data_IF_946946425774
#
_entry.id   IF_946946425774
#
_cell.length_a   1.000
_cell.length_b   1.000
_cell.length_c   1.000
_cell.angle_alpha   90.00
_cell.angle_beta   90.00
_cell.angle_gamma   90.00
#
_symmetry.space_group_name_H-M   'P 1'
#
loop_
_entity.id
_entity.type
_entity.pdbx_description
1 polymer ?
#
# COMPACT_ATOMS: atom_id res chain seq x y z
N UNK A 1 -59.13 -20.39 -14.40
CA UNK A 1 -58.17 -21.70 -13.92
C UNK A 1 -57.24 -20.99 -15.12
N UNK A 2 -55.73 -20.78 -14.61
CA UNK A 2 -55.00 -20.30 -14.97
C UNK A 2 -54.28 -21.44 -15.89
N UNK A 3 -53.88 -21.39 -17.45
CA UNK A 3 -53.68 -22.28 -17.98
C UNK A 3 -51.89 -22.71 -17.77
N UNK A 4 -51.87 -23.71 -16.95
CA UNK A 4 -50.24 -24.21 -16.80
C UNK A 4 -49.11 -23.99 -17.50
N UNK A 5 -49.45 -24.47 -18.59
CA UNK A 5 -48.66 -24.46 -19.91
C UNK A 5 -48.17 -23.01 -20.22
N UNK A 6 -49.54 -22.42 -20.20
CA UNK A 6 -48.80 -20.33 -20.31
C UNK A 6 -48.43 -19.75 -19.33
N UNK A 7 -48.75 -19.98 -18.18
CA UNK A 7 -47.83 -19.80 -16.41
C UNK A 7 -46.20 -20.33 -17.20
N UNK A 8 -46.06 -21.35 -17.25
CA UNK A 8 -44.81 -21.85 -17.20
C UNK A 8 -44.02 -21.37 -18.32
N UNK A 9 -44.43 -21.23 -19.49
CA UNK A 9 -43.92 -19.96 -20.47
C UNK A 9 -43.45 -18.64 -19.97
N UNK A 10 -45.05 -17.84 -19.52
CA UNK A 10 -44.30 -16.46 -18.91
C UNK A 10 -43.10 -16.61 -17.90
N UNK A 11 -43.53 -17.45 -16.66
CA UNK A 11 -42.17 -17.62 -16.11
C UNK A 11 -41.10 -17.71 -16.67
N UNK A 12 -40.50 -18.66 -17.56
CA UNK A 12 -39.50 -18.99 -18.72
C UNK A 12 -39.13 -17.34 -19.12
N UNK A 13 -39.63 -16.62 -19.40
CA UNK A 13 -39.18 -15.71 -20.50
C UNK A 13 -39.04 -14.54 -18.97
N UNK A 14 -39.45 -14.67 -18.48
CA UNK A 14 -38.99 -13.49 -17.30
C UNK A 14 -37.37 -13.78 -16.98
N UNK A 15 -38.12 -15.43 -16.17
CA UNK A 15 -36.46 -15.53 -15.48
C UNK A 15 -35.49 -15.69 -15.98
N UNK A 16 -35.39 -16.00 -17.44
CA UNK A 16 -34.50 -15.85 -17.91
C UNK A 16 -33.09 -14.93 -18.30
N UNK A 17 -33.96 -13.98 -18.76
CA UNK A 17 -32.90 -12.65 -19.16
C UNK A 17 -32.90 -11.55 -17.76
N UNK A 18 -33.48 -12.26 -16.13
CA UNK A 18 -32.88 -11.68 -15.14
C UNK A 18 -31.50 -13.08 -14.78
N UNK A 19 -31.62 -13.97 -15.44
CA UNK A 19 -30.17 -14.71 -14.88
C UNK A 19 -29.30 -14.49 -15.69
N UNK A 20 -29.60 -14.31 -16.94
CA UNK A 20 -28.55 -13.85 -18.23
C UNK A 20 -28.57 -12.60 -17.62
N UNK A 21 -29.07 -11.52 -17.32
CA UNK A 21 -28.95 -10.34 -17.07
C UNK A 21 -27.39 -10.19 -15.69
N UNK A 22 -27.62 -10.83 -14.63
CA UNK A 22 -26.86 -10.71 -13.46
C UNK A 22 -25.32 -11.86 -13.91
N UNK A 23 -25.12 -12.24 -14.85
CA UNK A 23 -24.45 -13.03 -15.38
C UNK A 23 -23.13 -11.53 -16.18
N UNK A 24 -23.75 -10.59 -16.31
CA UNK A 24 -23.03 -9.21 -16.65
C UNK A 24 -22.52 -8.14 -15.99
N UNK A 25 -23.65 -8.41 -14.65
CA UNK A 25 -22.88 -7.36 -13.11
C UNK A 25 -22.29 -8.29 -12.55
N UNK A 26 -20.78 -7.97 -12.49
CA UNK A 26 -19.71 -8.09 -11.89
C UNK A 26 -19.81 -7.52 -10.65
N UNK A 27 -20.54 -8.13 -9.38
CA UNK A 27 -20.08 -8.02 -7.80
C UNK A 27 -18.93 -7.82 -7.36
N UNK A 28 -17.92 -7.04 -7.84
CA UNK A 28 -16.32 -7.17 -7.49
C UNK A 28 -16.23 -6.62 -5.67
N UNK A 29 -17.09 -7.48 -4.84
CA UNK A 29 -17.13 -6.44 -3.39
C UNK A 29 -15.75 -7.06 -2.36
N UNK A 30 -14.82 -7.11 -3.14
CA UNK A 30 -13.35 -7.45 -2.97
C UNK A 30 -12.64 -6.06 -3.07
N UNK A 31 -12.21 -5.66 -1.70
CA UNK A 31 -11.28 -4.07 -1.64
C UNK A 31 -10.03 -5.06 -2.26
N UNK A 32 -9.40 -3.75 -2.96
CA UNK A 32 -7.63 -4.05 -3.25
C UNK A 32 -7.07 -4.26 -2.07
N UNK A 33 -6.54 -6.13 -2.33
CA UNK A 33 -5.90 -6.24 -1.59
C UNK A 33 -4.47 -5.01 -1.33
N UNK A 34 -4.12 -5.06 0.28
CA UNK A 34 -2.55 -4.15 0.17
C UNK A 34 -1.44 -4.90 -0.35
N UNK A 35 -0.32 -4.55 -1.00
CA UNK A 35 0.55 -4.51 -1.71
C UNK A 35 1.97 -3.70 -0.52
N UNK A 36 2.82 -5.10 -0.57
CA UNK A 36 4.26 -4.39 -0.10
C UNK A 36 5.34 -4.43 -0.66
N UNK A 37 6.09 -3.63 -1.34
CA UNK A 37 7.54 -4.17 -2.04
C UNK A 37 8.79 -3.46 -1.09
N UNK A 38 9.85 -4.02 -1.99
CA UNK A 38 10.70 -3.53 -1.26
C UNK A 38 12.00 -3.03 -2.49
N UNK A 39 12.63 -2.12 -2.13
CA UNK A 39 13.58 -1.74 -3.61
C UNK A 39 15.05 -1.03 -2.99
N UNK A 40 16.56 -1.46 -3.40
CA UNK A 40 17.44 -1.09 -2.83
C UNK A 40 17.70 0.14 -4.07
N UNK A 41 17.87 1.44 -3.29
CA UNK A 41 18.21 2.92 -4.13
C UNK A 41 19.23 3.59 -3.36
N UNK A 42 20.57 4.13 -4.23
CA UNK A 42 21.18 5.03 -4.00
C UNK A 42 20.88 6.14 -3.77
N UNK A 43 20.91 6.93 -2.80
CA UNK A 43 20.73 8.39 -2.49
C UNK A 43 21.88 9.00 -1.94
N UNK A 44 22.28 10.13 -2.66
CA UNK A 44 23.53 10.50 -2.43
C UNK A 44 23.40 11.14 -1.01
N UNK A 45 24.17 11.78 -0.70
CA UNK A 45 24.26 12.39 0.83
C UNK A 45 25.02 13.43 0.94
N UNK A 46 25.35 14.14 1.99
CA UNK A 46 26.16 15.09 2.57
C UNK A 46 27.25 13.94 3.48
N UNK A 47 28.75 14.14 2.65
CA UNK A 47 29.50 13.23 3.56
C UNK A 47 29.91 14.42 5.00
N UNK A 48 30.12 13.31 6.07
CA UNK A 48 29.99 13.72 7.13
C UNK A 48 31.87 13.63 7.77
N UNK A 49 32.26 14.83 8.13
CA UNK A 49 33.26 15.19 8.96
C UNK A 49 33.90 15.45 10.39
N UNK A 50 34.59 15.80 10.63
CA UNK A 50 34.97 16.60 12.42
C UNK A 50 34.01 15.68 13.17
N UNK A 51 34.72 14.56 13.27
CA UNK A 51 34.29 14.01 14.57
C UNK A 51 34.63 14.81 15.88
N UNK A 52 33.42 15.07 16.69
CA UNK A 52 34.03 15.83 18.58
C UNK A 52 34.66 14.63 18.99
N UNK A 53 35.70 15.01 19.42
CA UNK A 53 37.10 13.95 20.02
C UNK A 53 36.21 13.82 21.39
N UNK A 54 35.57 14.69 22.11
CA UNK A 54 35.20 14.42 23.31
C UNK A 54 33.67 14.01 22.75
N UNK A 55 33.45 12.64 23.92
CA UNK A 55 32.59 12.30 24.06
C UNK A 55 31.02 12.76 24.25
N UNK A 56 29.95 12.31 23.51
CA UNK A 56 28.62 13.01 23.67
C UNK A 56 27.99 13.03 25.31
N UNK A 57 28.55 11.57 26.26
CA UNK A 57 28.39 11.73 27.29
C UNK A 57 28.61 12.46 28.41
N UNK A 58 29.54 13.81 27.82
CA UNK A 58 29.72 14.94 29.00
C UNK A 58 28.81 15.67 28.85
N UNK A 59 27.76 16.06 27.76
CA UNK A 59 26.89 16.65 27.29
C UNK A 59 25.59 16.24 27.71
N UNK A 60 25.62 15.17 26.74
CA UNK A 60 23.94 14.28 26.48
C UNK A 60 24.25 13.15 27.16
N UNK A 61 23.72 12.12 27.81
CA UNK A 61 24.14 10.66 28.33
C UNK A 61 23.07 9.80 27.34
N UNK A 62 22.18 10.76 27.22
CA UNK A 62 20.91 9.86 26.49
C UNK A 62 21.22 9.81 25.02
N UNK A 63 22.21 10.17 24.35
CA UNK A 63 22.79 9.86 22.70
C UNK A 63 24.15 9.20 22.92
N UNK A 64 24.80 8.60 24.34
CA UNK A 64 25.95 7.89 24.39
C UNK A 64 25.74 6.42 24.07
N UNK A 65 26.49 5.61 22.85
CA UNK A 65 27.49 6.04 22.75
C UNK A 65 27.83 6.32 21.60
N UNK A 66 27.04 7.65 20.62
CA UNK A 66 26.95 8.14 19.17
C UNK A 66 27.90 8.62 19.23
N UNK A 67 28.68 9.23 18.42
CA UNK A 67 29.40 10.54 18.05
C UNK A 67 28.59 11.76 17.45
N UNK A 68 29.18 12.36 17.83
CA UNK A 68 28.67 13.73 17.22
C UNK A 68 29.47 14.04 16.11
N UNK A 69 29.43 14.37 14.99
CA UNK A 69 30.18 15.18 13.75
C UNK A 69 29.17 16.61 13.85
N UNK A 70 30.73 17.85 13.94
CA UNK A 70 30.32 19.02 13.53
C UNK A 70 30.61 19.66 11.87
N UNK A 71 30.78 18.76 11.05
CA UNK A 71 31.31 18.72 9.86
C UNK A 71 30.67 18.33 8.74
N UNK A 72 29.79 18.58 7.90
CA UNK A 72 29.09 18.31 6.79
C UNK A 72 29.74 19.01 5.20
N UNK A 73 30.04 18.35 4.44
CA UNK A 73 30.00 18.49 2.94
C UNK A 73 28.50 19.58 2.40
N UNK A 74 29.16 20.23 1.40
CA UNK A 74 28.06 21.06 1.36
C UNK A 74 27.42 20.54 0.18
N UNK A 75 28.45 19.79 -0.93
CA UNK A 75 27.76 18.85 -1.96
C UNK A 75 27.38 17.73 -1.78
N UNK A 76 26.23 16.95 -1.77
CA UNK A 76 25.86 15.44 -1.55
C UNK A 76 26.70 14.27 -3.00
N UNK A 77 27.54 13.40 -2.47
CA UNK A 77 28.18 12.47 -3.25
C UNK A 77 27.32 10.92 -3.04
#
# INVERSE_FOLDING_TARGET
MLNMRVALRALLIVFVPLTLGSQYFGLNAQERRAEISEDVRVIETYPFADPNPVPILASDDRLYPYHRFEGYAHRSE
#
